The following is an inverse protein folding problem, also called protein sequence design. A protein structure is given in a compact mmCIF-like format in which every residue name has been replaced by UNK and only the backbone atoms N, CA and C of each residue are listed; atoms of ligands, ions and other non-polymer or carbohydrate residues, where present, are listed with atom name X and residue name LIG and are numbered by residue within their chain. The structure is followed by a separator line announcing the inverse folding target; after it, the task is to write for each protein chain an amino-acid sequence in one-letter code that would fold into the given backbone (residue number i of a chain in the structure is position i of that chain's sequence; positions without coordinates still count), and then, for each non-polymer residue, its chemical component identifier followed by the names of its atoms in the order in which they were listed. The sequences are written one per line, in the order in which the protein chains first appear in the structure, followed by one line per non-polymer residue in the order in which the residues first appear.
data_IF_246641912779
#
_entry.id   IF_246641912779
#
_cell.length_a   1.000
_cell.length_b   1.000
_cell.length_c   1.000
_cell.angle_alpha   90.00
_cell.angle_beta   90.00
_cell.angle_gamma   90.00
#
_symmetry.space_group_name_H-M   'P 1'
#
loop_
_entity.id
_entity.type
_entity.pdbx_description
1 polymer ?
#
# COMPACT_ATOMS: atom_id res chain seq x y z
N UNK A 1 -5.34 10.12 -4.34
CA UNK A 1 -5.18 9.06 -3.79
C UNK A 1 -3.49 8.91 -2.87
N UNK A 2 -3.59 8.79 -2.03
CA UNK A 2 -2.34 9.02 -1.18
C UNK A 2 -1.27 7.88 -1.44
N UNK A 3 -1.88 6.74 -2.07
CA UNK A 3 -0.62 5.63 -2.40
C UNK A 3 -0.75 6.00 -3.43
N UNK A 4 -1.07 6.20 -4.58
CA UNK A 4 -0.80 6.68 -6.02
C UNK A 4 0.23 7.80 -6.39
N UNK A 5 0.06 8.84 -5.20
CA UNK A 5 0.98 9.86 -4.57
C UNK A 5 2.16 9.02 -5.32
N UNK A 6 1.98 8.78 -3.92
CA UNK A 6 3.58 8.05 -3.03
C UNK A 6 4.29 7.27 -4.40
N UNK A 7 3.48 6.45 -4.85
CA UNK A 7 4.13 5.64 -5.90
C UNK A 7 4.31 6.44 -7.12
N UNK A 8 3.95 7.49 -7.34
CA UNK A 8 4.83 8.35 -8.52
C UNK A 8 6.02 8.77 -8.14
N UNK A 9 6.07 9.17 -6.47
CA UNK A 9 7.05 9.97 -6.29
C UNK A 9 8.30 8.81 -6.06
N UNK A 10 7.98 7.78 -6.09
CA UNK A 10 8.85 6.65 -5.36
C UNK A 10 9.26 6.14 -7.13
N UNK A 11 8.42 5.47 -8.20
CA UNK A 11 8.85 5.09 -9.10
C UNK A 11 9.20 6.06 -9.98
N UNK A 12 9.56 7.59 -10.00
CA UNK A 12 9.78 8.23 -10.77
C UNK A 12 11.33 9.11 -10.58
N UNK A 13 11.75 8.71 -9.14
CA UNK A 13 13.24 9.09 -8.50
C UNK A 13 13.81 8.41 -9.16
N UNK A 14 15.13 9.35 -9.59
CA UNK A 14 15.99 8.52 -10.66
C UNK A 14 16.70 7.24 -10.26
N UNK A 15 17.06 7.45 -8.85
CA UNK A 15 17.53 6.74 -7.90
C UNK A 15 17.01 4.87 -8.25
N UNK A 16 15.78 5.42 -8.64
CA UNK A 16 14.67 3.91 -8.50
C UNK A 16 14.54 3.67 -9.98
N UNK A 17 15.14 4.37 -11.34
CA UNK A 17 14.90 3.53 -12.48
C UNK A 17 15.92 2.60 -12.72
N UNK A 18 16.55 2.26 -12.20
CA UNK A 18 17.96 1.70 -12.47
C UNK A 18 17.30 -0.04 -11.93
N UNK A 19 16.93 -1.07 -12.62
CA UNK A 19 16.14 -2.09 -12.09
C UNK A 19 17.27 -3.42 -13.22
N UNK A 20 17.08 -3.94 -12.08
CA UNK A 20 17.64 -5.08 -12.37
C UNK A 20 16.66 -6.32 -13.19
N UNK A 21 16.13 -7.27 -14.65
CA UNK A 21 15.37 -8.27 -14.83
C UNK A 21 14.26 -8.26 -13.69
N UNK A 22 14.71 -9.11 -12.81
CA UNK A 22 13.62 -9.52 -11.76
C UNK A 22 13.00 -8.18 -11.28
N UNK A 23 13.79 -7.31 -11.04
CA UNK A 23 12.54 -6.48 -10.61
C UNK A 23 11.93 -5.72 -11.58
N UNK A 24 12.23 -5.54 -12.95
CA UNK A 24 10.88 -5.28 -13.71
C UNK A 24 9.91 -6.30 -13.86
N UNK A 25 10.88 -7.67 -14.03
CA UNK A 25 9.53 -8.83 -13.61
C UNK A 25 8.72 -8.41 -13.06
N UNK A 26 9.04 -8.28 -11.69
CA UNK A 26 7.88 -7.72 -10.85
C UNK A 26 6.93 -7.14 -10.47
N UNK A 27 7.17 -5.88 -11.65
CA UNK A 27 7.07 -4.67 -11.25
C UNK A 27 6.02 -4.85 -12.32
N UNK A 28 5.96 -5.56 -13.65
CA UNK A 28 4.90 -5.39 -14.70
C UNK A 28 4.10 -6.81 -14.13
N UNK A 29 4.09 -8.25 -13.49
CA UNK A 29 3.59 -9.04 -12.51
C UNK A 29 1.99 -8.18 -11.89
N UNK A 30 3.15 -7.18 -11.18
CA UNK A 30 2.30 -6.19 -9.92
C UNK A 30 1.08 -5.78 -10.62
N UNK A 31 1.80 -4.42 -11.32
CA UNK A 31 0.96 -3.32 -11.70
C UNK A 31 1.01 -3.57 -13.06
N UNK A 32 0.91 -4.16 -13.87
CA UNK A 32 1.18 -4.49 -15.91
C UNK A 32 1.72 -3.54 -15.96
N UNK A 33 2.81 -2.70 -15.46
CA UNK A 33 3.71 -1.91 -16.23
C UNK A 33 5.04 -2.38 -15.54
N UNK A 34 6.61 -1.86 -15.62
CA UNK A 34 7.96 -1.53 -15.31
C UNK A 34 8.15 -0.14 -15.16
N UNK A 35 7.40 0.24 -15.88
CA UNK A 35 7.29 2.25 -15.20
C UNK A 35 6.29 3.00 -14.64
N UNK A 36 6.39 4.08 -14.26
CA UNK A 36 5.57 4.98 -13.41
C UNK A 36 4.18 4.79 -14.55
N UNK A 37 2.77 4.68 -14.10
CA UNK A 37 1.81 4.60 -14.90
C UNK A 37 0.33 4.37 -13.96
N UNK A 38 -0.06 5.63 -14.01
CA UNK A 38 -1.22 5.76 -13.12
C UNK A 38 -1.97 5.03 -13.37
N UNK A 39 -2.74 4.68 -14.54
CA UNK A 39 -3.54 4.29 -14.84
C UNK A 39 -3.39 2.94 -14.57
N UNK A 40 -2.21 2.43 -14.68
CA UNK A 40 -1.75 0.59 -14.54
C UNK A 40 -2.05 0.34 -13.35
N UNK A 41 -1.11 1.45 -12.60
CA UNK A 41 -0.85 1.16 -11.20
C UNK A 41 -2.25 1.48 -10.19
N UNK A 42 -3.25 2.37 -10.63
CA UNK A 42 -4.47 2.60 -10.23
C UNK A 42 -5.11 1.80 -10.25
N UNK A 43 -5.68 0.78 -11.64
CA UNK A 43 -6.29 -0.49 -11.92
C UNK A 43 -5.75 -1.75 -10.80
N UNK A 44 -4.63 -2.02 -11.10
CA UNK A 44 -3.92 -3.00 -10.25
C UNK A 44 -4.25 -2.74 -8.51
N UNK A 45 -4.60 -1.21 -8.38
CA UNK A 45 -4.70 -1.58 -6.26
C UNK A 45 -6.46 -1.92 -6.08
N UNK A 46 -6.92 -1.31 -7.66
CA UNK A 46 -8.83 -2.05 -7.62
C UNK A 46 -9.20 -3.17 -7.70
N UNK A 47 -8.25 -3.99 -8.83
CA UNK A 47 -8.41 -5.38 -8.51
C UNK A 47 -7.81 -5.86 -8.03
N UNK A 48 -6.39 -5.70 -7.32
CA UNK A 48 -6.21 -6.29 -5.89
C UNK A 48 -6.98 -6.17 -4.57
N UNK A 49 -8.07 -4.75 -4.36
CA UNK A 49 -8.67 -4.71 -3.35
C UNK A 49 -10.12 -5.44 -3.37
N UNK A 50 -10.80 -5.35 -4.67
CA UNK A 50 -11.91 -6.38 -5.59
C UNK A 50 -11.14 -7.91 -5.00
N UNK A 51 -10.68 -8.22 -5.44
CA UNK A 51 -9.91 -10.00 -5.19
C UNK A 51 -10.01 -10.32 -4.01
N UNK A 52 -9.30 -9.28 -2.66
CA UNK A 52 -9.56 -9.81 -1.66
C UNK A 52 -10.76 -9.82 -0.82
N UNK A 53 -11.22 -8.63 -1.47
CA UNK A 53 -12.77 -8.90 -0.78
C UNK A 53 -13.81 -10.68 -1.01
N UNK A 54 -13.92 -10.20 -2.53
CA UNK A 54 -14.46 -11.50 -3.23
C UNK A 54 -13.92 -13.27 -2.41
N UNK A 55 -12.19 -12.89 -2.26
CA UNK A 55 -11.94 -13.89 -1.94
C UNK A 55 -12.26 -14.34 0.02
N UNK A 56 -12.87 -13.57 0.75
CA UNK A 56 -13.47 -13.24 2.07
C UNK A 56 -14.37 -13.26 2.08
N UNK A 57 -15.20 -13.40 1.12
CA UNK A 57 -16.46 -12.35 1.27
C UNK A 57 -17.87 -13.58 2.35
N UNK A 58 -17.26 -15.34 2.11
CA UNK A 58 -17.68 -15.85 2.77
C UNK A 58 -17.06 -16.56 4.34
N UNK A 59 -16.28 -15.42 4.34
CA UNK A 59 -15.68 -15.76 5.80
C UNK A 59 -15.36 -14.38 6.24
N UNK A 60 -16.26 -13.24 6.34
CA UNK A 60 -16.31 -11.86 6.45
C UNK A 60 -15.27 -11.79 8.36
N UNK A 61 -15.31 -12.60 8.86
CA UNK A 61 -14.62 -12.59 10.68
C UNK A 61 -12.61 -12.83 10.11
N UNK A 62 -12.39 -13.16 9.28
CA UNK A 62 -11.37 -13.30 8.88
C UNK A 62 -10.38 -12.53 7.82
N UNK A 63 -11.15 -11.32 7.64
CA UNK A 63 -11.03 -9.81 7.00
C UNK A 63 -10.94 -9.19 8.28
N UNK A 64 -9.61 -8.20 8.21
CA UNK A 64 -9.94 -7.01 8.66
C UNK A 64 -9.89 -5.68 7.80
N UNK A 65 -10.40 -4.54 7.26
CA UNK A 65 -9.78 -3.84 6.71
C UNK A 65 -9.69 -2.23 7.36
N UNK A 66 -8.56 -1.79 7.38
CA UNK A 66 -7.79 -0.40 8.26
C UNK A 66 -8.34 0.05 7.34
N UNK A 67 -8.57 2.12 7.45
CA UNK A 67 -8.29 2.93 6.97
C UNK A 67 -7.34 3.86 7.63
N UNK A 68 -6.06 3.72 7.65
CA UNK A 68 -5.39 4.54 8.46
C UNK A 68 -5.64 6.42 8.26
N UNK A 69 -5.54 6.39 6.98
CA UNK A 69 -6.13 8.27 6.65
C UNK A 69 -7.38 8.69 7.29
N UNK A 70 -8.71 8.15 7.76
CA UNK A 70 -9.54 8.13 8.22
C UNK A 70 -9.67 8.21 9.87
N UNK A 71 -8.86 7.47 10.26
CA UNK A 71 -8.09 7.57 11.82
C UNK A 71 -8.24 6.21 12.38
N UNK A 72 -8.48 5.16 11.63
CA UNK A 72 -8.60 4.02 12.17
C UNK A 72 -7.31 3.70 13.55
N UNK A 73 -7.66 3.55 14.30
CA UNK A 73 -7.14 3.19 15.39
C UNK A 73 -6.51 1.71 15.55
N UNK A 74 -5.41 1.49 16.50
CA UNK A 74 -4.64 0.19 16.95
C UNK A 74 -5.56 -1.02 17.90
N UNK A 75 -6.99 -0.42 18.39
CA UNK A 75 -7.71 -0.96 19.06
C UNK A 75 -8.38 -2.20 18.31
N UNK A 76 -8.84 -1.30 17.07
CA UNK A 76 -9.15 -2.47 16.18
C UNK A 76 -8.98 -3.86 15.79
N UNK A 77 -7.70 -3.63 15.28
CA UNK A 77 -6.36 -4.57 15.04
C UNK A 77 -6.26 -5.42 16.11
N UNK A 78 -6.13 -5.04 17.54
CA UNK A 78 -5.71 -5.58 18.82
C UNK A 78 -6.96 -6.66 18.71
N UNK A 79 -8.19 -6.04 18.71
CA UNK A 79 -9.47 -7.05 19.22
C UNK A 79 -9.60 -8.11 17.86
N UNK A 80 -9.41 -7.79 16.76
CA UNK A 80 -9.59 -8.47 15.92
C UNK A 80 -8.71 -9.63 15.99
N UNK A 81 -7.36 -9.38 16.08
CA UNK A 81 -6.40 -10.23 16.82
C UNK A 81 -6.55 -10.83 18.38
N UNK A 82 -7.23 -10.61 18.82
CA UNK A 82 -8.02 -10.99 20.40
C UNK A 82 -6.34 -10.82 21.05
N UNK A 83 -5.52 -9.21 20.74
CA UNK A 83 -4.51 -8.64 21.85
C UNK A 83 -4.99 -8.22 22.16
N UNK A 84 -4.28 -8.12 23.87
CA UNK A 84 -4.81 -7.00 25.04
C UNK A 84 -4.12 -5.69 24.89
N UNK A 85 -4.07 -4.78 25.23
CA UNK A 85 -3.09 -3.10 25.52
C UNK A 85 -3.01 -2.74 24.24
N UNK A 86 -3.64 -2.45 23.54
CA UNK A 86 -3.33 -1.77 22.23
C UNK A 86 -2.72 -0.22 22.31
N UNK A 87 -1.30 0.24 21.83
CA UNK A 87 -1.30 1.37 21.42
C UNK A 87 -2.18 2.44 21.31
N UNK A 88 -2.32 3.65 21.58
CA UNK A 88 -2.95 5.02 21.08
C UNK A 88 -2.98 4.84 19.66
N UNK A 89 -1.43 5.12 19.05
CA UNK A 89 -1.82 5.38 17.88
C UNK A 89 -0.69 4.47 16.93
N UNK A 90 -1.18 4.25 14.99
CA UNK A 90 -0.32 3.51 14.54
C UNK A 90 1.38 4.45 14.62
N UNK A 91 2.43 3.53 14.41
CA UNK A 91 3.45 3.91 14.35
C UNK A 91 3.63 4.39 12.54
N UNK A 92 3.94 5.86 12.27
CA UNK A 92 3.95 6.31 11.12
C UNK A 92 5.27 6.91 10.86
N UNK A 93 6.11 5.46 10.37
CA UNK A 93 7.91 5.98 9.71
C UNK A 93 7.35 5.92 8.12
N UNK A 94 9.41 6.29 7.41
CA UNK A 94 9.10 6.47 6.06
C UNK A 94 8.04 7.63 5.81
N UNK A 95 8.15 8.51 6.31
CA UNK A 95 6.91 9.72 5.65
C UNK A 95 7.83 9.99 4.39
N UNK A 96 7.28 10.67 3.43
CA UNK A 96 7.72 11.33 2.26
C UNK A 96 8.63 12.93 3.02
N UNK A 97 7.97 12.91 3.54
CA UNK A 97 8.82 14.73 4.24
C UNK A 97 10.30 13.77 4.78
N UNK A 98 10.49 13.17 5.11
CA UNK A 98 11.43 12.56 6.24
C UNK A 98 12.73 11.67 5.39
N UNK A 99 11.87 11.63 3.93
CA UNK A 99 12.99 10.97 3.23
C UNK A 99 13.16 11.62 2.29
N UNK A 100 12.72 13.16 2.16
CA UNK A 100 13.26 14.55 1.44
C UNK A 100 13.00 13.83 -0.49
N UNK A 101 12.00 12.72 -0.18
CA UNK A 101 11.70 12.35 -1.62
C UNK A 101 10.67 13.01 -2.13
N UNK A 102 9.94 14.37 -1.63
CA UNK A 102 9.02 15.27 -2.54
C UNK A 102 9.85 16.28 -3.22
N UNK A 103 11.36 16.56 -2.80
CA UNK A 103 12.19 17.45 -3.20
C UNK A 103 12.65 17.64 -4.72
N UNK A 104 12.55 16.00 -5.10
CA UNK A 104 13.23 15.58 -6.05
C UNK A 104 12.65 15.77 -7.18
#
# INVERSE_FOLDING_TARGET
KTWLESCEVYFTKKSYQYLSDRARSYRKALYGSEVWDREYFSRAYDEHDKGVREYFAKRPKDLLTLDLFSGDKPDKLFEFLDLPNPPEDFPHANKLSDKGWARE
#
